data_IF_036304457548
#
_entry.id   IF_036304457548
#
_cell.length_a   1.000
_cell.length_b   1.000
_cell.length_c   1.000
_cell.angle_alpha   90.00
_cell.angle_beta   90.00
_cell.angle_gamma   90.00
#
_symmetry.space_group_name_H-M   'P 1'
#
loop_
_entity.id
_entity.type
_entity.pdbx_description
1 polymer ?
#
# COMPACT_ATOMS: atom_id res chain seq x y z
N UNK A 1 15.94 1.29 -11.95
CA UNK A 1 16.32 1.87 -10.78
C UNK A 1 16.95 0.46 -9.69
N UNK A 2 17.48 0.07 -8.71
CA UNK A 2 17.64 -0.84 -7.77
C UNK A 2 18.51 -0.45 -6.68
N UNK A 3 17.65 -0.01 -5.40
CA UNK A 3 18.18 0.36 -4.49
C UNK A 3 18.28 -0.67 -3.09
N UNK A 4 19.20 -0.64 -2.55
CA UNK A 4 19.62 -1.14 -1.13
C UNK A 4 19.89 -0.43 0.07
N UNK A 5 18.95 -0.76 0.85
CA UNK A 5 19.55 0.37 1.89
C UNK A 5 19.79 -0.30 3.44
N UNK A 6 20.42 -0.92 4.47
CA UNK A 6 20.77 -1.63 5.20
C UNK A 6 20.76 0.30 6.35
N UNK A 7 20.09 0.10 7.47
CA UNK A 7 20.14 0.85 9.07
C UNK A 7 19.10 1.12 9.25
N UNK A 8 19.47 1.77 10.88
CA UNK A 8 18.23 2.17 11.61
C UNK A 8 17.33 3.13 11.19
N UNK A 9 17.63 4.41 10.66
CA UNK A 9 17.06 5.16 9.96
C UNK A 9 17.40 5.60 8.32
N UNK A 10 16.25 5.14 6.88
CA UNK A 10 16.79 5.70 6.07
C UNK A 10 15.44 6.71 5.58
N UNK A 11 16.08 7.57 5.04
CA UNK A 11 15.10 8.84 3.85
C UNK A 11 15.40 8.32 2.60
N UNK A 12 14.75 8.10 1.73
CA UNK A 12 14.55 7.94 0.19
C UNK A 12 13.68 8.76 -0.58
N UNK A 13 14.41 9.54 -0.99
CA UNK A 13 13.50 10.12 -2.10
C UNK A 13 14.09 9.78 -3.56
N UNK A 14 12.81 9.46 -4.35
CA UNK A 14 12.89 9.08 -5.61
C UNK A 14 11.82 9.24 -6.31
N UNK A 15 12.41 10.40 -7.59
CA UNK A 15 12.09 10.84 -8.75
C UNK A 15 12.40 10.42 -9.94
N UNK A 16 11.40 9.66 -10.66
CA UNK A 16 11.17 8.65 -11.94
C UNK A 16 10.57 9.70 -13.00
N UNK A 17 10.78 10.35 -14.33
CA UNK A 17 10.14 11.28 -15.00
C UNK A 17 10.73 10.58 -16.38
N UNK A 18 9.86 9.98 -17.42
CA UNK A 18 10.05 9.87 -18.79
C UNK A 18 9.50 8.94 -19.37
N UNK A 19 9.27 8.85 -21.06
CA UNK A 19 8.24 8.07 -21.63
C UNK A 19 8.65 6.59 -21.32
N UNK A 20 7.87 6.04 -20.44
CA UNK A 20 7.05 4.51 -20.32
C UNK A 20 8.44 3.84 -19.70
N UNK A 21 7.76 2.67 -18.75
CA UNK A 21 8.62 1.67 -18.25
C UNK A 21 9.85 2.01 -17.46
N UNK A 22 9.13 3.16 -16.31
CA UNK A 22 10.17 3.36 -15.12
C UNK A 22 9.60 2.26 -13.99
N UNK A 23 10.93 1.51 -13.84
CA UNK A 23 11.21 0.39 -12.77
C UNK A 23 12.07 1.10 -11.77
N UNK A 24 11.09 0.89 -10.38
CA UNK A 24 11.78 0.81 -9.35
C UNK A 24 12.12 0.14 -8.26
N UNK A 25 12.81 -0.68 -7.84
CA UNK A 25 13.30 -1.78 -6.77
C UNK A 25 13.66 -1.39 -5.88
N UNK A 26 13.01 -1.02 -4.39
CA UNK A 26 13.34 -0.69 -2.77
C UNK A 26 13.40 -1.49 -2.41
N UNK A 27 14.73 -1.82 -1.26
CA UNK A 27 14.79 -2.95 -0.57
C UNK A 27 15.59 -2.36 0.51
N UNK A 28 14.92 -2.05 1.67
CA UNK A 28 15.07 -1.65 2.76
C UNK A 28 14.96 -2.14 4.10
N UNK A 29 15.97 -2.63 5.08
CA UNK A 29 16.18 -3.26 6.43
C UNK A 29 16.58 -2.26 7.50
N UNK A 30 15.55 -2.15 8.54
CA UNK A 30 15.44 -1.46 9.18
C UNK A 30 14.69 -0.96 10.08
N UNK A 31 14.55 -0.04 11.36
CA UNK A 31 13.47 0.32 11.95
C UNK A 31 13.02 1.29 11.65
N UNK A 32 13.41 2.62 11.44
CA UNK A 32 12.79 4.18 11.08
C UNK A 32 13.39 3.87 9.54
N UNK A 33 11.66 3.98 8.49
CA UNK A 33 12.09 3.94 6.70
C UNK A 33 10.76 4.54 6.75
N UNK A 34 11.65 6.34 5.99
CA UNK A 34 10.68 7.60 5.09
C UNK A 34 11.40 6.88 3.53
N UNK A 35 10.13 6.57 2.54
CA UNK A 35 10.32 6.54 1.34
C UNK A 35 9.53 7.16 0.56
N UNK A 36 9.87 8.32 -0.02
CA UNK A 36 9.32 9.06 -1.12
C UNK A 36 9.68 8.68 -2.56
N UNK A 37 8.18 8.01 -3.10
CA UNK A 37 8.54 7.77 -4.72
C UNK A 37 7.62 8.48 -5.36
N UNK A 38 7.88 9.10 -6.56
CA UNK A 38 7.34 9.65 -7.51
C UNK A 38 7.61 9.05 -8.72
N UNK A 39 6.27 8.99 -9.52
CA UNK A 39 7.01 8.09 -10.80
C UNK A 39 5.28 9.09 -12.08
N UNK A 40 6.01 9.91 -13.07
CA UNK A 40 5.55 10.37 -13.66
C UNK A 40 5.34 9.58 -15.27
N UNK A 41 4.33 9.07 -15.97
CA UNK A 41 4.29 9.01 -17.28
C UNK A 41 4.12 6.95 -17.30
N UNK A 42 3.40 6.36 -16.05
CA UNK A 42 3.74 4.93 -15.71
C UNK A 42 5.19 4.21 -15.22
N UNK A 43 4.62 3.14 -14.86
CA UNK A 43 5.97 2.03 -14.00
C UNK A 43 5.50 1.72 -13.45
N UNK A 44 6.83 0.63 -12.74
CA UNK A 44 6.31 -0.53 -11.77
C UNK A 44 7.10 0.09 -10.47
N UNK A 45 6.86 0.57 -9.38
CA UNK A 45 7.24 0.39 -7.83
C UNK A 45 7.22 -0.33 -7.12
N UNK A 46 7.98 -1.22 -7.01
CA UNK A 46 8.45 -2.14 -5.76
C UNK A 46 9.13 -2.51 -4.60
N UNK A 47 8.36 -1.87 -3.26
CA UNK A 47 9.33 -1.53 -2.06
C UNK A 47 8.85 -2.97 -1.31
N UNK A 48 9.81 -3.48 -0.88
CA UNK A 48 10.31 -4.38 -0.17
C UNK A 48 10.87 -3.81 1.39
N UNK A 49 10.16 -4.12 2.52
CA UNK A 49 10.74 -3.16 3.88
C UNK A 49 10.73 -4.50 4.79
N UNK A 50 11.76 -4.56 5.73
CA UNK A 50 11.89 -5.47 6.92
C UNK A 50 12.37 -4.90 8.23
N UNK A 51 11.72 -5.05 9.17
CA UNK A 51 11.98 -4.25 10.14
C UNK A 51 12.64 -5.12 11.48
N UNK A 52 13.02 -4.97 12.39
CA UNK A 52 14.03 -6.10 12.76
C UNK A 52 13.29 -6.19 14.48
N UNK A 53 12.72 -5.06 14.78
CA UNK A 53 11.77 -4.86 15.70
C UNK A 53 10.20 -4.15 15.68
N UNK A 54 9.84 -4.56 16.57
CA UNK A 54 8.11 -4.18 16.80
C UNK A 54 7.56 -2.83 16.72
N UNK A 55 9.19 -2.05 17.29
CA UNK A 55 8.54 -0.69 16.99
C UNK A 55 9.24 -0.60 15.36
N UNK A 56 9.89 -1.13 14.78
CA UNK A 56 9.67 -0.33 13.31
C UNK A 56 8.84 0.52 12.94
N UNK A 57 8.67 2.25 12.56
CA UNK A 57 8.22 3.02 11.73
C UNK A 57 8.63 3.34 10.44
N UNK A 58 7.34 2.89 9.71
CA UNK A 58 7.54 3.28 8.14
C UNK A 58 6.91 3.82 7.47
N UNK A 59 7.11 4.87 6.56
CA UNK A 59 6.31 5.99 6.16
C UNK A 59 6.45 5.99 4.74
N UNK A 60 5.22 5.42 3.74
CA UNK A 60 5.67 5.31 2.07
C UNK A 60 4.64 6.21 1.76
N UNK A 61 5.48 7.25 1.08
CA UNK A 61 4.32 8.25 0.04
C UNK A 61 4.77 7.50 -1.18
N UNK A 62 3.93 7.49 -1.72
CA UNK A 62 3.83 7.18 -3.42
C UNK A 62 2.97 7.86 -4.37
N UNK A 63 3.26 8.73 -5.32
CA UNK A 63 2.76 9.26 -5.94
C UNK A 63 2.63 8.64 -7.89
N UNK A 64 2.28 8.13 -8.25
CA UNK A 64 2.29 7.55 -9.72
C UNK A 64 0.79 8.11 -10.51
N UNK A 65 1.62 8.53 -11.81
CA UNK A 65 0.83 8.78 -12.57
C UNK A 65 0.97 8.28 -14.17
N UNK A 66 0.37 7.96 -15.04
CA UNK A 66 0.34 7.21 -16.06
C UNK A 66 -0.12 5.26 -15.53
N UNK A 67 0.31 4.83 -16.74
CA UNK A 67 -0.05 3.50 -16.03
C UNK A 67 0.53 2.22 -15.19
N UNK A 68 0.44 2.50 -14.21
CA UNK A 68 1.20 2.06 -13.00
C UNK A 68 1.33 1.10 -12.37
N UNK A 69 1.84 0.41 -11.89
CA UNK A 69 1.76 -1.09 -10.92
C UNK A 69 2.61 -0.72 -9.44
N UNK A 70 2.25 -0.79 -8.32
CA UNK A 70 2.86 -0.51 -6.99
C UNK A 70 3.11 -2.09 -6.69
N UNK A 71 3.92 -2.31 -6.14
CA UNK A 71 3.79 -3.83 -5.12
C UNK A 71 4.82 -3.98 -4.01
N UNK A 72 4.13 -4.08 -3.09
CA UNK A 72 4.84 -4.30 -1.75
C UNK A 72 5.32 -5.96 -1.13
N UNK A 73 6.39 -5.86 -1.19
CA UNK A 73 7.09 -7.19 -0.52
C UNK A 73 8.20 -7.36 0.87
N UNK A 74 7.80 -8.18 1.65
CA UNK A 74 8.31 -8.43 2.96
C UNK A 74 8.68 -9.73 3.34
N UNK A 75 9.85 -9.84 4.29
CA UNK A 75 9.74 -10.55 5.16
C UNK A 75 9.47 -10.25 6.57
N UNK A 76 8.79 -11.35 7.21
CA UNK A 76 8.78 -11.06 8.88
C UNK A 76 9.77 -12.40 9.28
N UNK A 77 10.51 -12.08 10.59
CA UNK A 77 10.99 -12.92 11.30
C UNK A 77 10.56 -13.89 11.50
N UNK A 78 11.04 -14.85 10.86
CA UNK A 78 10.43 -16.51 10.87
C UNK A 78 9.64 -16.83 9.70
N UNK A 79 8.51 -15.79 9.45
CA UNK A 79 7.80 -16.29 8.46
C UNK A 79 7.45 -15.45 7.40
N UNK A 80 7.35 -16.14 5.93
CA UNK A 80 7.23 -16.13 4.69
C UNK A 80 6.32 -15.26 4.38
N UNK A 81 6.10 -14.13 4.70
CA UNK A 81 4.66 -13.12 4.41
C UNK A 81 5.66 -11.93 3.58
N UNK A 82 4.96 -11.88 2.05
CA UNK A 82 5.18 -11.20 1.49
C UNK A 82 4.36 -9.58 1.93
N UNK A 83 5.23 -8.58 2.52
CA UNK A 83 4.47 -7.23 2.81
C UNK A 83 5.61 -6.81 3.71
N UNK A 84 4.63 -5.50 3.95
CA UNK A 84 5.76 -4.52 4.62
C UNK A 84 5.43 -4.95 6.38
N UNK A 85 6.87 -5.29 6.47
CA UNK A 85 6.70 -5.82 8.27
C UNK A 85 6.97 -4.06 9.11
N UNK A 86 6.46 -4.53 10.45
CA UNK A 86 6.18 -3.47 11.20
C UNK A 86 5.71 -2.67 12.17
N UNK A 87 5.62 -2.65 13.36
CA UNK A 87 4.55 -1.71 13.71
C UNK A 87 4.55 -0.41 13.74
N UNK A 88 3.54 -0.08 13.52
CA UNK A 88 2.81 1.61 12.82
C UNK A 88 3.72 2.09 11.61
N UNK A 89 3.18 1.38 10.76
CA UNK A 89 3.65 2.27 9.58
C UNK A 89 2.56 2.95 8.97
N UNK A 90 2.81 4.12 8.08
CA UNK A 90 2.21 5.21 7.66
C UNK A 90 2.13 4.76 5.86
N UNK A 91 1.56 4.58 5.20
CA UNK A 91 1.29 4.52 3.88
C UNK A 91 0.28 5.21 3.24
N UNK A 92 1.00 6.35 2.05
CA UNK A 92 0.21 6.96 1.50
C UNK A 92 0.04 6.97 0.17
N UNK A 93 -0.65 6.80 -0.77
CA UNK A 93 -0.66 6.25 -2.07
C UNK A 93 -1.49 6.68 -3.36
N UNK A 94 -1.17 7.56 -4.25
CA UNK A 94 -1.88 8.42 -4.97
C UNK A 94 -1.74 7.91 -6.22
N UNK A 95 -2.53 7.23 -6.90
CA UNK A 95 -2.57 6.61 -8.28
C UNK A 95 -3.79 7.31 -9.10
N UNK A 96 -2.98 8.44 -10.14
CA UNK A 96 -3.90 9.73 -10.84
C UNK A 96 -4.65 8.66 -12.03
N UNK A 97 -3.95 7.59 -12.09
CA UNK A 97 -4.62 6.87 -13.52
C UNK A 97 -4.28 5.44 -13.55
N UNK A 98 -5.18 4.68 -14.44
CA UNK A 98 -5.10 3.11 -14.70
C UNK A 98 -3.80 2.40 -14.25
N UNK A 99 -4.44 1.72 -13.21
CA UNK A 99 -3.35 0.48 -12.60
C UNK A 99 -3.88 -0.20 -11.42
N UNK A 100 -2.55 -0.62 -10.95
CA UNK A 100 -2.81 -1.75 -10.18
C UNK A 100 -1.87 -1.32 -8.81
N UNK A 101 -2.19 -1.28 -7.93
CA UNK A 101 -2.18 -1.33 -6.15
C UNK A 101 -2.15 -3.03 -5.96
N UNK A 102 -1.09 -2.84 -5.37
CA UNK A 102 -0.81 -4.61 -4.30
C UNK A 102 -0.10 -4.20 -3.40
N UNK A 103 -1.05 -4.07 -2.30
CA UNK A 103 -0.20 -3.71 -0.57
C UNK A 103 -0.69 -5.30 0.09
N UNK A 104 0.72 -5.26 0.61
CA UNK A 104 0.38 -6.20 1.45
C UNK A 104 1.31 -5.41 2.81
N UNK A 105 0.62 -6.02 4.22
CA UNK A 105 0.92 -4.94 5.29
C UNK A 105 0.96 -5.95 6.41
N UNK A 106 2.11 -6.32 7.10
CA UNK A 106 1.94 -7.10 8.10
C UNK A 106 2.73 -6.49 9.32
N UNK A 107 2.13 -5.79 10.63
CA UNK A 107 2.23 -5.02 11.22
C UNK A 107 1.01 -4.67 12.43
N UNK A 108 1.18 -4.63 13.12
CA UNK A 108 0.49 -3.55 14.76
C UNK A 108 0.11 -2.19 14.17
N UNK A 109 -0.91 -1.71 13.91
CA UNK A 109 -1.15 -0.12 14.06
C UNK A 109 -0.85 0.27 12.88
N UNK A 110 -1.15 -0.25 11.65
CA UNK A 110 -0.76 0.61 10.47
C UNK A 110 -1.88 1.51 10.03
N UNK A 111 -1.20 2.55 9.57
CA UNK A 111 -2.12 3.29 8.33
C UNK A 111 -2.12 3.48 7.13
N UNK A 112 -3.09 3.12 6.31
CA UNK A 112 -3.32 3.26 5.11
C UNK A 112 -4.21 4.43 4.05
N UNK A 113 -3.87 5.26 3.36
CA UNK A 113 -4.50 5.84 2.58
C UNK A 113 -3.89 5.45 1.46
N UNK A 114 -5.40 5.31 0.49
CA UNK A 114 -5.60 5.21 -1.02
C UNK A 114 -6.31 5.86 -1.91
N UNK A 115 -5.71 6.51 -2.51
CA UNK A 115 -6.51 7.55 -3.66
C UNK A 115 -6.05 7.62 -4.88
N UNK A 116 -7.05 6.61 -5.72
CA UNK A 116 -7.29 6.11 -7.52
C UNK A 116 -7.93 6.65 -7.57
N UNK A 117 -7.57 7.94 -8.51
CA UNK A 117 -8.93 9.06 -9.58
C UNK A 117 -8.96 8.51 -10.35
N UNK A 118 -8.66 6.85 -11.37
CA UNK A 118 -8.85 6.22 -12.59
C UNK A 118 -9.41 5.02 -12.39
N UNK A 119 -9.93 4.07 -13.50
CA UNK A 119 -10.31 2.94 -13.20
C UNK A 119 -8.64 2.30 -12.83
N UNK A 120 -8.83 1.15 -11.94
CA UNK A 120 -8.03 0.31 -11.50
C UNK A 120 -8.30 -0.56 -10.45
N UNK A 121 -7.19 -1.20 -10.33
CA UNK A 121 -7.10 -2.53 -9.18
C UNK A 121 -7.03 -2.26 -8.10
N UNK A 122 -6.63 -2.83 -6.89
CA UNK A 122 -6.87 -2.07 -5.68
C UNK A 122 -6.51 -3.85 -5.13
N UNK A 123 -5.58 -4.07 -4.28
CA UNK A 123 -5.01 -5.38 -3.42
C UNK A 123 -4.60 -4.72 -2.73
N UNK A 124 -5.47 -5.48 -1.35
CA UNK A 124 -4.79 -5.53 0.43
C UNK A 124 -4.74 -6.55 1.07
N UNK A 125 -3.52 -7.02 1.69
CA UNK A 125 -3.80 -7.93 2.25
C UNK A 125 -2.92 -7.38 3.46
N UNK A 126 -3.91 -7.36 4.59
CA UNK A 126 -3.41 -6.57 5.77
C UNK A 126 -3.60 -8.18 7.57
N UNK A 127 -1.98 -7.73 7.91
CA UNK A 127 -1.95 -8.50 9.33
C UNK A 127 -1.64 -7.71 10.16
N UNK A 128 -2.54 -8.05 11.26
CA UNK A 128 -2.35 -7.83 12.38
C UNK A 128 -3.26 -6.72 13.30
N UNK A 129 -3.09 -6.09 14.36
CA UNK A 129 -3.85 -5.75 14.93
C UNK A 129 -4.09 -3.99 14.86
N UNK A 130 -4.98 -3.11 15.07
CA UNK A 130 -5.34 -1.80 14.81
C UNK A 130 -4.78 -1.24 13.56
N UNK A 131 -5.14 -1.61 12.50
CA UNK A 131 -5.43 -1.26 10.86
C UNK A 131 -6.22 -0.53 10.71
N UNK A 132 -5.94 0.65 9.93
CA UNK A 132 -6.64 1.67 9.65
C UNK A 132 -6.43 1.81 7.74
N UNK A 133 -7.26 1.39 7.28
CA UNK A 133 -7.39 2.34 5.67
C UNK A 133 -8.98 2.69 5.49
N UNK A 134 -8.31 3.59 4.84
CA UNK A 134 -9.32 4.80 4.23
C UNK A 134 -8.83 4.56 2.30
N UNK A 135 -9.72 4.19 1.73
CA UNK A 135 -9.82 4.06 0.43
C UNK A 135 -10.86 4.56 -0.54
N UNK A 136 -10.15 5.97 -0.84
CA UNK A 136 -11.22 6.34 -2.33
C UNK A 136 -10.87 6.20 -3.85
N UNK A 137 -11.82 5.39 -4.24
CA UNK A 137 -11.64 4.86 -6.01
C UNK A 137 -12.67 5.87 -6.55
N UNK A 138 -12.32 6.39 -7.38
CA UNK A 138 -12.85 7.24 -8.98
C UNK A 138 -12.81 6.26 -10.29
N UNK A 139 -14.18 6.25 -10.81
CA UNK A 139 -14.33 5.09 -11.73
C UNK A 139 -14.62 3.71 -11.66
N UNK A 140 -14.51 3.34 -12.95
CA UNK A 140 -15.06 1.69 -12.68
C UNK A 140 -13.82 0.82 -11.87
N UNK A 141 -13.84 0.40 -11.10
CA UNK A 141 -12.64 -0.33 -10.03
C UNK A 141 -13.07 -1.08 -9.32
N UNK A 142 -11.86 -2.28 -9.12
CA UNK A 142 -11.51 -3.57 -8.38
C UNK A 142 -11.62 -3.33 -7.27
N UNK A 143 -11.64 -3.53 -6.38
CA UNK A 143 -10.82 -3.88 -4.75
C UNK A 143 -11.16 -4.94 -4.34
N UNK A 144 -9.95 -5.95 -3.60
CA UNK A 144 -10.04 -7.00 -2.92
C UNK A 144 -8.90 -6.68 -1.77
N UNK A 145 -9.95 -6.33 -0.58
CA UNK A 145 -9.64 -6.22 0.85
C UNK A 145 -9.54 -7.65 1.72
N UNK A 146 -8.49 -8.16 1.84
CA UNK A 146 -8.72 -9.23 3.17
C UNK A 146 -7.60 -8.68 4.21
N UNK A 147 -8.07 -9.16 5.42
CA UNK A 147 -7.40 -8.80 6.78
C UNK A 147 -7.42 -9.81 7.88
N UNK A 148 -6.74 -9.93 8.39
CA UNK A 148 -6.45 -11.15 9.47
C UNK A 148 -5.74 -10.24 10.72
N UNK A 149 -6.74 -10.19 11.55
CA UNK A 149 -6.41 -9.03 12.95
C UNK A 149 -7.30 -8.76 13.52
N UNK A 150 -7.41 -8.48 14.47
CA UNK A 150 -8.10 -8.06 16.29
C UNK A 150 -9.39 -7.23 15.98
N UNK A 151 -8.20 -6.23 15.27
CA UNK A 151 -9.08 -4.72 15.51
C UNK A 151 -9.07 -4.35 14.01
N UNK A 152 -9.68 -3.58 13.04
CA UNK A 152 -9.81 -2.69 11.97
C UNK A 152 -10.96 -2.07 11.77
N UNK A 153 -10.07 -0.67 11.52
CA UNK A 153 -11.27 0.44 10.27
C UNK A 153 -11.05 0.93 8.83
N UNK A 154 -11.90 0.69 8.39
CA UNK A 154 -12.18 0.12 6.84
C UNK A 154 -12.80 1.59 6.17
N UNK A 155 -12.80 2.65 5.44
CA UNK A 155 -13.65 3.59 4.89
C UNK A 155 -13.21 3.17 3.83
N UNK A 156 -13.88 3.07 2.64
CA UNK A 156 -14.12 2.63 1.27
C UNK A 156 -15.29 3.39 0.53
N UNK A 157 -14.58 4.23 -0.15
CA UNK A 157 -15.72 5.08 -0.79
C UNK A 157 -15.11 4.65 -2.58
N UNK A 158 -16.41 4.17 -2.83
CA UNK A 158 -16.16 4.06 -4.40
C UNK A 158 -16.96 5.02 -5.28
N UNK A 159 -16.74 5.61 -6.61
CA UNK A 159 -17.64 6.57 -7.06
C UNK A 159 -17.35 6.45 -8.37
N UNK A 160 -18.28 6.83 -9.44
CA UNK A 160 -18.11 7.49 -10.69
C UNK A 160 -18.15 6.19 -11.62
N UNK A 161 -18.32 5.64 -11.76
CA UNK A 161 -18.34 4.06 -12.82
C UNK A 161 -19.42 2.93 -12.45
N UNK A 162 -20.20 2.76 -13.34
CA UNK A 162 -20.29 1.27 -13.75
C UNK A 162 -19.69 0.25 -14.18
N UNK A 163 -20.08 -0.50 -12.63
CA UNK A 163 -18.84 -1.88 -12.38
C UNK A 163 -17.81 -2.28 -11.34
N UNK A 164 -18.05 -1.32 -10.20
CA UNK A 164 -17.23 -1.82 -9.34
C UNK A 164 -17.59 -2.77 -8.60
N UNK A 165 -16.27 -3.41 -8.19
CA UNK A 165 -16.27 -4.48 -7.31
C UNK A 165 -15.44 -4.18 -6.28
N UNK A 166 -16.04 -4.47 -4.94
CA UNK A 166 -15.07 -4.73 -3.91
C UNK A 166 -15.31 -6.44 -3.02
N UNK A 167 -14.68 -7.20 -2.85
CA UNK A 167 -14.53 -7.95 -2.21
C UNK A 167 -13.74 -8.00 -1.27
N UNK A 168 -14.64 -7.88 0.13
CA UNK A 168 -14.01 -7.60 1.45
C UNK A 168 -14.09 -9.08 2.37
N UNK A 169 -12.79 -9.57 3.04
CA UNK A 169 -12.89 -10.40 3.83
C UNK A 169 -12.19 -10.07 4.77
N UNK A 170 -12.65 -9.98 6.18
CA UNK A 170 -12.33 -9.42 7.58
C UNK A 170 -12.39 -10.46 8.34
N UNK A 171 -11.55 -10.75 9.20
CA UNK A 171 -11.41 -12.16 9.96
C UNK A 171 -10.81 -11.50 11.69
N UNK A 172 -11.35 -10.97 12.42
CA UNK A 172 -11.21 -10.33 13.25
C UNK A 172 -12.16 -10.10 14.45
N UNK A 173 -12.36 -10.22 15.23
CA UNK A 173 -12.95 -9.83 16.94
C UNK A 173 -13.28 -8.20 16.93
N UNK A 174 -13.09 -7.69 16.26
CA UNK A 174 -13.84 -6.23 16.02
C UNK A 174 -13.58 -5.47 15.20
N UNK A 175 -13.93 -5.09 13.88
CA UNK A 175 -14.12 -4.48 12.39
C UNK A 175 -14.91 -3.68 12.34
N UNK A 176 -14.14 -2.43 12.29
CA UNK A 176 -15.40 -1.36 12.01
C UNK A 176 -15.29 -1.10 10.40
N UNK A 177 -16.58 -0.97 9.95
CA UNK A 177 -16.36 -0.98 7.98
C UNK A 177 -17.28 -0.15 7.57
N UNK A 178 -17.50 0.80 7.00
CA UNK A 178 -17.79 1.98 6.06
C UNK A 178 -18.03 1.93 4.99
N UNK A 179 -18.56 1.38 4.42
CA UNK A 179 -18.71 1.28 2.57
C UNK A 179 -19.53 2.05 2.02
N UNK A 180 -19.02 2.98 0.86
CA UNK A 180 -20.09 3.68 -0.10
C UNK A 180 -19.54 3.55 -1.14
N UNK A 181 -20.72 3.06 -2.12
CA UNK A 181 -20.47 2.92 -3.35
C UNK A 181 -21.62 3.53 -3.88
N UNK A 182 -21.51 4.45 -5.15
CA UNK A 182 -22.32 5.47 -5.77
C UNK A 182 -21.91 5.32 -7.55
N UNK A 183 -22.62 5.05 -8.28
CA UNK A 183 -23.01 4.93 -9.45
C UNK A 183 -23.08 6.85 -10.18
#
# INVERSE_FOLDING_TARGET
LIMTQTGITADVDVVQSGSYDNIATYITTGDSQNIDITQTAGGTATVTSSGSTSSAVKTINLLQSGHATFNTVGTILGQTSSGLAGAGGTYDIDQTSTGTINLDVNGASANVSIEQTSSGTVHVDAAGSGYTLDLDQDNASTTSLHHDGASGDYVILQTGGSGDILTLTVNGASANVDIIQRD
#
